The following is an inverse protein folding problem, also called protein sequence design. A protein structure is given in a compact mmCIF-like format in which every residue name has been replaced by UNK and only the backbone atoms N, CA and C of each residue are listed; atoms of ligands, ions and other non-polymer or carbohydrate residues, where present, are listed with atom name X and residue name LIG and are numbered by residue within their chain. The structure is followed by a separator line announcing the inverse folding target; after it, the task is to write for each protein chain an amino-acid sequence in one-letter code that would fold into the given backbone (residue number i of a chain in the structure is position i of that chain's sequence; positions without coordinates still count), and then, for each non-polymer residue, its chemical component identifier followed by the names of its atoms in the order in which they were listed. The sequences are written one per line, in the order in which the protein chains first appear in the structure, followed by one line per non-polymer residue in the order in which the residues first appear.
data_IF_743142640546
#
_entry.id   IF_743142640546
#
_cell.length_a   1.000
_cell.length_b   1.000
_cell.length_c   1.000
_cell.angle_alpha   90.00
_cell.angle_beta   90.00
_cell.angle_gamma   90.00
#
_symmetry.space_group_name_H-M   'P 1'
#
loop_
_entity.id
_entity.type
_entity.pdbx_description
1 polymer ?
#
# COMPACT_ATOMS: atom_id res chain seq x y z
N UNK A 1 34.73 -0.11 4.59
CA UNK A 1 33.99 0.91 4.74
C UNK A 1 32.98 -0.29 5.71
N UNK A 2 32.52 0.17 6.67
CA UNK A 2 31.27 -0.99 7.41
C UNK A 2 30.01 -0.19 6.40
N UNK A 3 29.20 -1.11 6.04
CA UNK A 3 28.12 -0.32 5.55
C UNK A 3 27.01 0.18 6.73
N UNK A 4 26.64 1.83 5.74
CA UNK A 4 25.75 2.23 6.41
C UNK A 4 24.33 1.73 7.10
N UNK A 5 24.37 1.28 8.45
CA UNK A 5 22.99 0.48 8.50
C UNK A 5 21.72 1.58 8.30
N UNK A 6 21.18 1.79 7.67
CA UNK A 6 20.49 2.88 6.39
C UNK A 6 19.28 2.22 6.61
N UNK A 7 18.76 2.40 8.14
CA UNK A 7 16.88 2.20 8.65
C UNK A 7 16.46 3.27 7.54
N UNK A 8 15.40 2.54 7.39
CA UNK A 8 14.54 2.68 6.51
C UNK A 8 13.42 3.28 6.95
N UNK A 9 12.21 4.29 6.74
CA UNK A 9 10.65 4.71 7.02
C UNK A 9 10.04 4.35 5.68
N UNK A 10 9.19 3.70 5.45
CA UNK A 10 8.27 3.75 4.15
C UNK A 10 6.98 3.81 4.84
N UNK A 11 6.63 5.10 4.37
CA UNK A 11 4.76 5.08 4.28
C UNK A 11 3.92 5.01 3.25
N UNK A 12 2.18 5.23 3.32
CA UNK A 12 1.45 4.35 2.19
C UNK A 12 1.02 5.49 2.29
N UNK A 13 -0.15 5.95 1.35
CA UNK A 13 -1.44 6.08 1.44
C UNK A 13 -2.30 4.92 0.52
N UNK A 14 -3.49 4.14 1.25
CA UNK A 14 -4.02 3.07 0.55
C UNK A 14 -5.37 3.70 -0.23
N UNK A 15 -6.20 2.80 -0.97
CA UNK A 15 -7.59 3.20 -1.60
C UNK A 15 -7.48 4.52 -2.42
N UNK A 16 -6.45 5.07 -2.54
CA UNK A 16 -6.37 6.40 -3.62
C UNK A 16 -7.46 6.04 -4.92
N UNK A 17 -8.37 6.79 -4.84
CA UNK A 17 -9.25 6.42 -5.84
C UNK A 17 -10.35 8.19 -6.23
N UNK A 18 -10.85 8.48 -6.89
CA UNK A 18 -11.68 9.28 -7.34
C UNK A 18 -12.87 9.43 -5.89
N UNK A 19 -13.55 8.48 -5.24
CA UNK A 19 -14.39 8.42 -4.42
C UNK A 19 -13.95 8.80 -2.96
N UNK A 20 -12.46 9.02 -2.98
CA UNK A 20 -11.05 8.94 -1.35
C UNK A 20 -10.65 10.27 -1.67
N UNK A 21 -10.96 11.07 -2.71
CA UNK A 21 -9.90 12.58 -3.01
C UNK A 21 -9.42 13.37 -2.32
N UNK A 22 -10.68 13.93 -1.71
CA UNK A 22 -10.55 14.72 -0.37
C UNK A 22 -9.53 14.38 0.55
N UNK A 23 -9.78 13.12 1.16
CA UNK A 23 -9.67 12.33 2.19
C UNK A 23 -7.75 11.86 2.01
N UNK A 24 -7.66 11.79 0.50
CA UNK A 24 -6.30 10.94 -0.28
C UNK A 24 -5.71 12.82 0.47
N UNK A 25 -5.91 14.00 -0.33
CA UNK A 25 -5.35 14.94 -0.09
C UNK A 25 -5.36 15.02 1.67
N UNK A 26 -6.00 15.51 2.27
CA UNK A 26 -5.34 15.44 3.55
C UNK A 26 -4.41 14.64 4.11
N UNK A 27 -4.19 13.57 3.98
CA UNK A 27 -3.42 12.71 4.38
C UNK A 27 -2.28 12.88 3.53
N UNK A 28 -1.81 13.26 2.26
CA UNK A 28 -1.33 13.65 1.24
C UNK A 28 -0.78 14.71 1.93
N UNK A 29 -1.00 15.54 2.85
CA UNK A 29 -0.83 17.01 3.53
C UNK A 29 0.21 16.72 4.61
N UNK A 30 -0.51 16.20 5.35
CA UNK A 30 -0.48 15.47 6.83
C UNK A 30 1.14 14.93 6.54
N UNK A 31 1.53 13.75 5.55
CA UNK A 31 2.59 13.00 5.18
C UNK A 31 3.29 14.19 4.74
N UNK A 32 3.48 14.56 4.10
CA UNK A 32 4.49 15.91 3.26
C UNK A 32 5.05 16.38 4.06
N UNK A 33 3.98 17.56 5.63
CA UNK A 33 4.44 18.00 6.38
C UNK A 33 4.76 17.59 7.23
N UNK A 34 4.15 16.35 7.72
CA UNK A 34 5.21 15.36 9.05
C UNK A 34 7.03 14.80 8.82
N UNK A 35 7.05 14.09 7.05
CA UNK A 35 7.83 14.03 6.25
C UNK A 35 8.95 15.03 5.80
N UNK A 36 8.67 15.68 5.88
CA UNK A 36 8.91 17.08 5.01
C UNK A 36 9.45 16.75 3.63
N UNK A 37 8.46 16.13 2.62
CA UNK A 37 8.60 15.85 1.39
C UNK A 37 7.79 15.06 1.16
N UNK A 38 7.80 14.46 -0.52
CA UNK A 38 7.22 13.33 -1.03
C UNK A 38 7.50 12.26 -0.87
N UNK A 39 8.55 11.60 -0.26
CA UNK A 39 9.37 10.52 -0.02
C UNK A 39 8.25 9.63 0.10
N UNK A 40 6.56 9.59 -0.50
CA UNK A 40 5.71 8.50 0.12
C UNK A 40 5.14 7.75 -0.97
N UNK A 41 4.45 6.52 -0.84
CA UNK A 41 3.73 5.86 -1.56
C UNK A 41 2.17 5.76 -1.95
N UNK A 42 1.00 6.47 -3.30
CA UNK A 42 0.36 6.25 -2.93
C UNK A 42 -0.38 4.86 -3.63
N UNK A 43 -0.94 3.90 -3.23
CA UNK A 43 -1.94 2.44 -4.06
C UNK A 43 -3.29 2.90 -4.53
N UNK A 44 -2.74 3.03 -5.40
CA UNK A 44 -4.23 3.41 -6.45
C UNK A 44 -5.06 2.14 -7.05
N UNK A 45 -6.25 2.75 -7.08
CA UNK A 45 -7.50 1.64 -6.88
C UNK A 45 -8.06 1.95 -8.51
N UNK A 46 -8.07 1.45 -9.32
CA UNK A 46 -8.37 1.73 -10.77
C UNK A 46 -10.29 2.00 -10.61
N UNK A 47 -10.82 0.96 -9.95
CA UNK A 47 -12.67 1.82 -10.01
C UNK A 47 -13.16 0.81 -9.18
N UNK A 48 -12.84 1.73 -7.60
CA UNK A 48 -13.13 1.32 -6.34
C UNK A 48 -13.96 1.13 -6.25
N UNK A 49 -14.87 -0.12 -5.52
CA UNK A 49 -16.07 -0.67 -5.73
C UNK A 49 -16.77 -0.74 -6.60
N UNK A 50 -16.19 -0.48 -8.08
CA UNK A 50 -17.30 -0.64 -9.10
C UNK A 50 -17.69 0.36 -9.60
N UNK A 51 -17.99 2.01 -8.58
CA UNK A 51 -18.34 2.67 -8.24
C UNK A 51 -17.78 4.28 -8.58
N UNK A 52 -16.83 3.74 -8.74
CA UNK A 52 -15.24 5.32 -9.18
C UNK A 52 -14.28 5.09 -9.67
N UNK A 53 -14.57 4.88 -11.26
CA UNK A 53 -13.29 4.47 -12.10
C UNK A 53 -12.99 5.47 -12.29
N UNK A 54 -11.25 5.35 -12.54
CA UNK A 54 -10.69 6.41 -13.34
C UNK A 54 -10.48 6.93 -14.34
N UNK A 55 -10.60 8.21 -14.70
CA UNK A 55 -11.03 8.34 -16.28
C UNK A 55 -10.14 9.27 -17.00
N UNK A 56 -9.20 8.79 -17.64
CA UNK A 56 -7.94 9.71 -18.36
C UNK A 56 -8.68 10.89 -19.08
N UNK A 57 -7.50 11.75 -18.32
CA UNK A 57 -8.03 13.26 -19.05
C UNK A 57 -9.14 14.29 -17.80
N UNK A 58 -9.85 13.09 -16.58
CA UNK A 58 -10.60 13.38 -15.90
C UNK A 58 -9.87 14.42 -14.67
N UNK A 59 -10.32 14.97 -13.73
CA UNK A 59 -9.88 16.41 -12.43
C UNK A 59 -9.12 15.23 -11.94
N UNK A 60 -9.78 13.87 -11.59
CA UNK A 60 -8.89 13.04 -10.34
C UNK A 60 -7.44 12.64 -11.30
N UNK A 61 -7.31 12.26 -12.75
CA UNK A 61 -6.18 11.17 -13.21
C UNK A 61 -5.57 12.93 -13.60
N UNK A 62 -5.81 13.81 -13.80
CA UNK A 62 -4.96 14.85 -13.46
C UNK A 62 -4.02 14.90 -12.10
N UNK A 63 -4.83 15.11 -11.01
CA UNK A 63 -4.67 15.13 -9.85
C UNK A 63 -3.55 14.11 -9.41
N UNK A 64 -3.84 13.15 -10.15
CA UNK A 64 -2.89 11.52 -9.65
C UNK A 64 -1.36 12.02 -10.44
N UNK A 65 -2.11 12.19 -11.35
CA UNK A 65 -0.53 12.60 -12.55
C UNK A 65 0.88 14.30 -11.54
N UNK A 66 -0.12 14.70 -10.91
CA UNK A 66 0.32 16.35 -10.23
C UNK A 66 1.26 15.62 -9.11
N UNK A 67 0.43 14.16 -7.93
CA UNK A 67 1.20 13.70 -7.19
C UNK A 67 2.06 13.24 -7.77
N UNK A 68 2.47 12.44 -8.44
CA UNK A 68 3.21 11.54 -9.44
C UNK A 68 4.49 12.39 -9.40
N UNK A 69 4.22 13.50 -10.37
CA UNK A 69 5.28 15.00 -10.57
C UNK A 69 5.60 15.27 -9.21
N UNK A 70 5.16 15.61 -8.43
CA UNK A 70 5.59 15.37 -7.18
C UNK A 70 6.73 14.84 -6.33
N UNK A 71 6.56 13.85 -6.68
CA UNK A 71 7.53 12.73 -6.61
C UNK A 71 7.43 11.73 -5.44
N UNK A 72 6.01 11.39 -5.72
CA UNK A 72 5.12 10.95 -5.22
C UNK A 72 5.14 9.03 -5.85
N UNK A 73 5.90 8.14 -5.20
CA UNK A 73 5.99 7.23 -5.92
C UNK A 73 4.45 5.82 -5.86
N UNK A 74 3.88 5.73 -7.12
CA UNK A 74 2.73 4.99 -7.38
C UNK A 74 2.81 4.10 -7.51
N UNK A 75 2.01 2.88 -6.66
CA UNK A 75 1.63 1.62 -6.69
C UNK A 75 0.09 1.37 -7.13
N UNK A 76 -0.15 0.26 -7.77
CA UNK A 76 -1.86 -0.59 -8.36
C UNK A 76 -1.91 -0.92 -7.05
N UNK A 77 -3.10 -1.37 -6.33
CA UNK A 77 -3.98 -1.75 -5.76
C UNK A 77 -5.29 -2.45 -5.94
N UNK A 78 -4.93 -3.46 -6.76
CA UNK A 78 -6.17 -4.64 -7.03
C UNK A 78 -6.63 -3.63 -8.26
N UNK A 79 -8.06 -4.12 -8.50
CA UNK A 79 -9.15 -3.24 -9.57
C UNK A 79 -9.99 -2.84 -8.97
N UNK A 80 -10.60 -3.11 -8.06
CA UNK A 80 -11.98 -2.76 -7.37
C UNK A 80 -12.10 -2.32 -6.11
N UNK A 81 -10.73 -3.66 -5.37
CA UNK A 81 -10.94 -3.51 -3.95
C UNK A 81 -11.83 -4.11 -3.15
N UNK A 82 -12.38 -4.94 -4.00
CA UNK A 82 -13.99 -5.71 -3.41
C UNK A 82 -13.64 -7.06 -4.01
N UNK A 83 -14.06 -8.41 -2.86
CA UNK A 83 -14.54 -9.10 -2.88
C UNK A 83 -15.43 -9.71 -4.26
N UNK A 84 -14.99 -10.09 -5.14
CA UNK A 84 -16.26 -10.71 -6.45
C UNK A 84 -16.12 -12.10 -6.57
N UNK A 85 -15.25 -12.82 -5.88
CA UNK A 85 -14.89 -13.93 -6.12
C UNK A 85 -16.28 -14.96 -5.08
N UNK A 86 -17.03 -16.13 -6.04
CA UNK A 86 -17.92 -16.72 -5.71
C UNK A 86 -17.14 -17.82 -4.20
N UNK A 87 -17.25 -17.42 -2.60
CA UNK A 87 -16.91 -18.25 -1.85
C UNK A 87 -17.54 -19.29 -1.48
N UNK A 88 -17.23 -20.65 -1.20
CA UNK A 88 -18.26 -21.71 -1.24
C UNK A 88 -17.87 -21.76 0.05
N UNK A 89 -18.61 -22.40 1.37
CA UNK A 89 -18.64 -22.78 2.37
C UNK A 89 -18.10 -21.94 3.32
N UNK A 90 -17.66 -22.72 4.77
CA UNK A 90 -17.41 -22.25 6.19
C UNK A 90 -16.38 -21.34 5.42
N UNK A 91 -15.25 -21.62 4.73
CA UNK A 91 -13.95 -20.41 4.72
C UNK A 91 -14.43 -19.30 3.86
N UNK A 92 -15.26 -19.25 3.13
CA UNK A 92 -15.85 -18.47 2.32
C UNK A 92 -16.71 -17.01 4.13
N UNK A 93 -17.31 -17.71 4.28
CA UNK A 93 -18.05 -17.16 5.27
C UNK A 93 -17.00 -16.30 6.65
N UNK A 94 -15.79 -16.77 7.07
CA UNK A 94 -14.56 -16.21 7.88
C UNK A 94 -13.89 -15.64 6.77
N UNK A 95 -13.56 -15.79 5.47
CA UNK A 95 -13.20 -14.58 4.64
C UNK A 95 -13.45 -13.11 4.90
N UNK A 96 -15.08 -13.57 4.50
CA UNK A 96 -16.04 -12.20 4.17
C UNK A 96 -16.06 -11.70 5.95
N UNK A 97 -15.96 -12.64 6.91
CA UNK A 97 -16.24 -11.43 8.18
C UNK A 97 -14.54 -10.77 8.16
N UNK A 98 -13.54 -11.18 7.94
CA UNK A 98 -12.44 -10.92 8.68
C UNK A 98 -12.12 -9.73 7.24
N UNK A 99 -12.38 -9.89 6.08
CA UNK A 99 -11.73 -8.68 4.82
C UNK A 99 -12.85 -7.75 5.18
N UNK A 100 -14.14 -7.73 5.82
CA UNK A 100 -15.33 -7.13 5.24
C UNK A 100 -15.38 -6.77 3.43
N UNK A 101 -15.09 -7.91 3.02
CA UNK A 101 -15.49 -8.16 1.46
C UNK A 101 -14.05 -7.12 0.80
N UNK A 102 -13.02 -7.19 1.32
CA UNK A 102 -11.66 -6.34 0.81
C UNK A 102 -11.03 -7.43 -0.06
N UNK A 103 -10.97 -8.76 -0.11
CA UNK A 103 -10.30 -10.11 -0.55
C UNK A 103 -9.89 -9.83 -1.82
N UNK A 104 -10.03 -8.72 -2.73
CA UNK A 104 -10.58 -8.83 -4.14
C UNK A 104 -9.00 -10.07 -4.57
N UNK A 105 -8.26 -10.45 -4.28
CA UNK A 105 -6.94 -11.05 -4.86
C UNK A 105 -7.24 -12.56 -4.28
N UNK A 106 -8.24 -12.60 -3.39
CA UNK A 106 -7.99 -14.60 -2.36
C UNK A 106 -7.90 -15.01 -2.97
N UNK A 107 -9.24 -15.08 -3.75
CA UNK A 107 -9.93 -16.17 -4.47
C UNK A 107 -10.14 -16.40 -5.99
N UNK A 108 -9.65 -15.76 -6.61
CA UNK A 108 -9.20 -15.42 -8.11
C UNK A 108 -8.48 -15.78 -8.76
N UNK A 109 -8.95 -16.81 -10.28
CA UNK A 109 -7.49 -17.45 -11.04
C UNK A 109 -6.18 -16.44 -11.34
N UNK A 110 -5.62 -17.35 -11.72
CA UNK A 110 -4.19 -16.59 -12.13
C UNK A 110 -4.40 -15.63 -13.46
N UNK A 111 -5.55 -15.96 -14.49
CA UNK A 111 -5.84 -15.50 -15.79
C UNK A 111 -6.64 -14.02 -15.44
N UNK A 112 -7.58 -13.92 -14.66
CA UNK A 112 -8.27 -13.19 -13.85
C UNK A 112 -7.53 -12.06 -12.73
N UNK A 113 -6.50 -12.58 -12.03
CA UNK A 113 -5.09 -12.08 -11.43
C UNK A 113 -4.57 -11.04 -12.25
N UNK A 114 -3.63 -11.55 -13.58
CA UNK A 114 -3.01 -11.38 -14.00
C UNK A 114 -3.73 -10.05 -14.84
N UNK A 115 -5.02 -10.53 -15.05
CA UNK A 115 -5.60 -9.14 -16.47
C UNK A 115 -5.77 -8.07 -15.67
N UNK A 116 -6.51 -8.16 -14.41
CA UNK A 116 -6.56 -7.09 -13.28
C UNK A 116 -5.27 -6.20 -12.61
N UNK A 117 -4.36 -6.68 -12.50
CA UNK A 117 -2.85 -6.64 -12.03
C UNK A 117 -2.74 -5.53 -13.66
N UNK A 118 -2.93 -5.85 -15.04
CA UNK A 118 -1.78 -5.47 -16.12
C UNK A 118 -2.98 -4.29 -16.70
N UNK A 119 -3.81 -4.30 -16.44
CA UNK A 119 -4.75 -3.71 -16.87
C UNK A 119 -4.64 -2.16 -15.80
N UNK A 120 -4.52 -2.24 -14.44
CA UNK A 120 -4.18 -1.49 -13.41
C UNK A 120 -3.30 -0.94 -13.55
N UNK A 121 -1.69 -1.54 -14.09
CA UNK A 121 -0.72 -1.25 -14.36
C UNK A 121 -0.74 -0.28 -15.82
N UNK A 122 -1.23 -0.72 -16.57
CA UNK A 122 -1.18 0.14 -17.97
C UNK A 122 -2.04 1.35 -17.46
N UNK A 123 -3.21 1.19 -16.88
CA UNK A 123 -4.01 2.77 -16.68
C UNK A 123 -3.29 3.79 -15.98
N UNK A 124 -2.69 3.35 -15.09
CA UNK A 124 -1.76 4.15 -13.68
C UNK A 124 -0.75 4.66 -15.00
N UNK A 125 -0.05 3.91 -15.66
CA UNK A 125 1.03 4.12 -16.15
C UNK A 125 1.12 5.32 -17.45
N UNK A 126 0.02 5.18 -17.86
CA UNK A 126 -0.81 6.13 -19.26
C UNK A 126 -0.79 7.67 -18.26
N UNK A 127 -1.90 7.55 -17.22
CA UNK A 127 -2.20 8.62 -16.78
C UNK A 127 -0.52 9.46 -16.13
N UNK A 128 -0.02 8.50 -15.28
CA UNK A 128 1.31 9.51 -14.89
C UNK A 128 2.51 9.79 -16.10
N UNK A 129 2.51 9.24 -17.08
CA UNK A 129 3.44 8.90 -17.79
C UNK A 129 4.83 7.96 -17.16
N UNK A 130 4.77 7.24 -16.46
CA UNK A 130 5.87 6.91 -16.14
C UNK A 130 5.78 5.37 -15.39
N UNK A 131 6.19 4.35 -15.31
CA UNK A 131 6.22 2.91 -14.47
C UNK A 131 6.16 3.30 -12.90
N UNK A 132 5.11 1.96 -12.73
CA UNK A 132 4.78 1.83 -11.72
C UNK A 132 5.87 1.11 -10.53
N UNK A 133 5.56 1.57 -9.27
CA UNK A 133 7.05 0.86 -9.00
C UNK A 133 6.58 -0.74 -8.59
N UNK A 134 5.20 -0.77 -8.37
CA UNK A 134 4.68 -2.32 -7.29
C UNK A 134 3.53 -2.09 -7.78
N UNK A 135 2.91 -3.71 -6.49
CA UNK A 135 1.67 -4.13 -6.23
C UNK A 135 1.36 -4.25 -5.04
N UNK A 136 0.10 -4.32 -4.21
CA UNK A 136 -0.50 -4.36 -3.19
C UNK A 136 -1.67 -5.24 -3.44
N UNK A 137 -2.12 -5.88 -2.85
CA UNK A 137 -3.48 -7.00 -2.82
C UNK A 137 -4.18 -6.26 -1.97
N UNK A 138 -5.50 -5.53 -2.28
CA UNK A 138 -6.26 -4.96 -1.17
C UNK A 138 -6.89 -6.16 0.35
N UNK A 139 -6.26 -5.22 1.30
CA UNK A 139 -6.61 -5.43 2.22
C UNK A 139 -4.95 -6.80 2.99
N UNK A 140 -4.38 -6.67 2.07
CA UNK A 140 -2.64 -7.55 1.91
C UNK A 140 -2.92 -9.21 1.17
N UNK A 141 -3.60 -9.49 1.31
CA UNK A 141 -4.39 -11.25 0.80
C UNK A 141 -4.15 -11.39 -0.76
N UNK A 142 -3.50 -12.43 -0.82
CA UNK A 142 -3.27 -13.08 -1.64
C UNK A 142 -3.95 -14.22 -1.82
N UNK A 143 -4.55 -14.80 -2.70
CA UNK A 143 -4.72 -16.09 -3.12
C UNK A 143 -3.98 -16.64 -3.99
N UNK A 144 -3.49 -18.41 -4.63
CA UNK A 144 -2.35 -18.54 -5.05
C UNK A 144 -2.36 -18.13 -6.58
N UNK A 145 -3.33 -18.19 -7.45
CA UNK A 145 -3.43 -17.55 -8.75
C UNK A 145 -2.76 -15.71 -8.71
N UNK A 146 -3.27 -15.39 -7.76
CA UNK A 146 -2.57 -13.75 -7.35
C UNK A 146 -1.33 -13.77 -7.36
N UNK A 147 -0.80 -14.59 -6.22
CA UNK A 147 0.96 -15.12 -6.34
C UNK A 147 1.40 -15.51 -7.23
N UNK A 148 0.98 -16.56 -8.08
CA UNK A 148 1.32 -16.60 -9.67
C UNK A 148 1.26 -15.64 -10.83
N UNK A 149 0.40 -15.34 -10.99
CA UNK A 149 0.29 -14.01 -11.62
C UNK A 149 1.06 -12.77 -11.37
N UNK A 150 1.61 -12.62 -10.25
CA UNK A 150 2.08 -11.64 -9.73
C UNK A 150 3.89 -12.00 -9.86
N UNK A 151 4.16 -12.65 -9.72
CA UNK A 151 5.21 -13.56 -10.10
C UNK A 151 5.59 -13.31 -11.83
N UNK A 152 4.85 -13.70 -12.22
CA UNK A 152 5.29 -13.54 -14.34
C UNK A 152 5.01 -11.83 -14.27
N UNK A 153 3.92 -11.11 -13.25
CA UNK A 153 4.61 -9.64 -13.52
C UNK A 153 5.38 -8.77 -13.53
N UNK A 154 5.48 -7.53 -13.99
CA UNK A 154 6.68 -6.76 -13.97
C UNK A 154 6.74 -5.63 -13.35
N UNK A 155 6.00 -5.96 -11.79
CA UNK A 155 5.91 -4.98 -10.72
C UNK A 155 7.54 -5.22 -9.89
N UNK A 156 7.97 -4.34 -9.64
CA UNK A 156 8.96 -4.20 -9.01
C UNK A 156 9.23 -4.91 -7.52
N UNK A 157 8.44 -4.45 -7.09
CA UNK A 157 7.82 -4.60 -5.25
C UNK A 157 6.33 -4.94 -4.81
N UNK A 158 6.25 -5.89 -4.18
CA UNK A 158 5.20 -6.52 -3.50
C UNK A 158 4.87 -6.37 -1.91
N UNK A 159 4.01 -6.48 -1.17
CA UNK A 159 4.28 -6.04 0.17
C UNK A 159 2.73 -6.73 0.42
N UNK A 160 2.96 -7.63 1.63
CA UNK A 160 1.80 -8.41 2.85
C UNK A 160 2.36 -7.58 4.38
N UNK A 161 1.02 -8.29 4.95
CA UNK A 161 1.29 -7.58 6.48
C UNK A 161 2.42 -7.92 6.89
N UNK A 162 3.31 -8.35 6.72
CA UNK A 162 4.50 -9.10 7.42
C UNK A 162 6.55 -8.82 6.45
N UNK A 163 5.90 -8.78 5.28
CA UNK A 163 6.84 -8.70 4.06
C UNK A 163 6.55 -7.68 3.15
N UNK A 164 7.63 -7.36 2.48
CA UNK A 164 7.94 -6.52 1.11
C UNK A 164 9.41 -7.44 0.69
N UNK A 165 8.52 -7.97 -0.98
CA UNK A 165 9.71 -8.98 -1.44
C UNK A 165 9.52 -8.43 -3.54
N UNK A 166 10.47 -9.52 -4.11
CA UNK A 166 10.71 -8.78 -5.37
C UNK A 166 9.82 -10.10 -5.86
N UNK A 167 8.91 -9.82 -6.77
CA UNK A 167 7.53 -10.76 -6.88
C UNK A 167 8.19 -11.73 -7.78
N UNK A 168 8.96 -11.63 -8.54
CA UNK A 168 9.80 -12.45 -9.90
C UNK A 168 10.55 -13.90 -9.28
N UNK A 169 11.45 -12.74 -8.08
CA UNK A 169 12.39 -14.25 -7.35
C UNK A 169 12.20 -14.72 -6.30
N UNK A 170 10.77 -14.31 -5.79
CA UNK A 170 10.63 -14.22 -3.99
C UNK A 170 11.34 -13.67 -3.38
N UNK A 171 12.25 -13.01 -3.30
CA UNK A 171 13.28 -12.47 -2.17
C UNK A 171 12.46 -11.74 -1.32
N UNK A 172 12.59 -11.57 -0.16
CA UNK A 172 12.81 -10.84 0.93
C UNK A 172 12.93 -9.36 1.10
N UNK A 173 12.39 -8.16 1.26
CA UNK A 173 13.53 -7.61 0.98
C UNK A 173 13.59 -6.78 2.22
N UNK A 174 12.48 -6.83 3.05
CA UNK A 174 11.59 -6.20 3.89
C UNK A 174 11.25 -6.83 4.78
N UNK A 175 11.18 -7.22 6.49
CA UNK A 175 10.37 -8.09 7.43
C UNK A 175 9.95 -7.06 8.23
N UNK A 176 8.91 -7.23 9.00
CA UNK A 176 7.88 -7.30 10.11
C UNK A 176 6.54 -6.32 9.76
N UNK A 177 5.91 -6.44 11.19
CA UNK A 177 4.77 -5.83 10.92
C UNK A 177 4.42 -4.38 10.06
N UNK A 178 3.56 -4.38 9.06
CA UNK A 178 2.59 -2.93 8.86
C UNK A 178 1.83 -2.19 9.98
N UNK A 179 2.51 -1.09 10.11
CA UNK A 179 1.28 0.19 11.07
C UNK A 179 0.17 0.51 10.56
N UNK A 180 -0.70 -0.20 10.37
CA UNK A 180 -2.01 0.61 10.17
C UNK A 180 -3.19 0.93 11.18
N UNK A 181 -4.30 1.70 10.91
CA UNK A 181 -5.45 2.27 11.81
C UNK A 181 -6.22 1.43 11.29
N UNK A 182 -7.88 1.72 12.22
CA UNK A 182 -9.10 0.75 11.85
C UNK A 182 -9.76 1.75 12.11
N UNK A 183 -10.75 2.19 11.91
CA UNK A 183 -11.68 3.62 12.06
C UNK A 183 -13.28 2.93 11.81
N UNK A 184 -13.12 1.44 11.53
CA UNK A 184 -14.55 1.97 11.57
C UNK A 184 -15.48 0.97 12.73
N UNK A 185 -14.93 0.46 13.97
CA UNK A 185 -15.54 0.66 14.92
C UNK A 185 -14.36 0.99 16.23
N UNK A 186 -15.49 1.54 17.50
CA UNK A 186 -14.25 1.85 18.45
C UNK A 186 -13.52 1.12 19.18
N UNK A 187 -13.67 -0.53 18.85
CA UNK A 187 -12.86 -1.49 19.79
C UNK A 187 -11.71 -1.69 18.96
N UNK A 188 -12.28 -1.47 17.01
CA UNK A 188 -10.89 -1.72 16.10
C UNK A 188 -10.32 -0.44 16.28
N UNK A 189 -10.71 0.83 16.76
CA UNK A 189 -9.60 2.15 16.75
C UNK A 189 -8.75 1.94 18.14
N UNK A 190 -9.81 1.54 19.25
CA UNK A 190 -8.62 1.63 20.05
C UNK A 190 -7.94 0.50 19.88
N UNK A 191 -7.61 -0.64 19.59
CA UNK A 191 -6.39 -1.67 19.39
C UNK A 191 -5.81 -1.29 18.34
N UNK A 192 -6.33 -0.74 17.57
CA UNK A 192 -5.02 -0.06 16.18
C UNK A 192 -4.16 0.99 17.26
N UNK A 193 -4.96 1.80 18.07
CA UNK A 193 -3.81 3.22 18.50
C UNK A 193 -3.02 2.08 19.28
N UNK A 194 -4.05 1.60 20.25
CA UNK A 194 -2.70 0.23 21.37
C UNK A 194 -1.85 -0.48 20.59
N UNK A 195 -1.81 -0.80 19.47
CA UNK A 195 -0.84 -1.26 18.47
C UNK A 195 0.70 -0.48 18.34
N UNK A 196 -0.09 0.77 17.73
CA UNK A 196 0.53 1.76 17.05
C UNK A 196 1.11 2.36 18.17
N UNK A 197 0.84 2.58 19.56
CA UNK A 197 1.50 2.84 20.50
C UNK A 197 2.86 1.58 21.00
N UNK A 198 2.52 0.35 20.89
CA UNK A 198 3.11 -0.71 21.18
C UNK A 198 4.33 -0.81 20.07
N UNK A 199 4.18 -0.62 18.96
CA UNK A 199 4.84 -0.32 17.71
C UNK A 199 6.02 0.71 17.65
N UNK A 200 5.82 1.96 18.49
CA UNK A 200 6.79 3.07 18.46
C UNK A 200 7.80 2.79 19.11
N UNK A 201 7.59 2.03 20.55
CA UNK A 201 8.35 1.24 21.65
C UNK A 201 9.72 0.10 21.00
N UNK A 202 8.32 -0.56 20.40
CA UNK A 202 9.35 -2.41 20.07
C UNK A 202 9.88 -2.74 18.90
N UNK A 203 9.78 -1.66 17.51
CA UNK A 203 10.07 -1.53 16.46
C UNK A 203 11.32 -1.13 16.03
N UNK A 204 12.01 -0.47 16.58
CA UNK A 204 13.24 -0.04 16.84
C UNK A 204 14.40 -0.47 16.24
N UNK A 205 14.22 -1.96 16.34
CA UNK A 205 15.22 -2.69 15.83
C UNK A 205 15.11 -3.25 14.41
N UNK A 206 13.88 -3.16 13.47
CA UNK A 206 13.94 -3.63 12.76
C UNK A 206 14.59 -2.57 11.75
N UNK A 207 15.02 -2.81 10.63
CA UNK A 207 15.75 -1.85 9.43
C UNK A 207 14.88 -1.20 9.02
N UNK A 208 13.48 -1.68 8.49
CA UNK A 208 12.58 -1.09 7.90
C UNK A 208 10.99 -1.19 8.91
N UNK A 209 10.82 0.08 8.78
CA UNK A 209 9.47 0.11 9.32
C UNK A 209 8.45 0.94 8.51
N UNK A 210 6.83 0.14 8.09
CA UNK A 210 6.18 0.53 7.98
C UNK A 210 4.71 1.02 7.63
N UNK A 211 4.41 1.93 7.49
CA UNK A 211 2.98 2.85 7.63
C UNK A 211 2.51 2.78 7.02
N UNK A 212 1.20 2.46 6.79
CA UNK A 212 0.09 2.30 5.73
C UNK A 212 -1.33 3.17 6.41
N UNK A 213 -1.68 4.44 5.75
CA UNK A 213 -2.34 5.10 6.42
C UNK A 213 -3.54 4.78 5.33
N UNK A 214 -5.75 5.23 5.35
CA UNK A 214 -6.35 4.74 5.02
C UNK A 214 -7.44 6.16 4.83
N UNK A 215 -8.15 6.48 3.51
CA UNK A 215 -8.79 7.95 3.81
C UNK A 215 -9.65 7.40 5.13
N UNK A 216 -10.62 6.67 5.28
CA UNK A 216 -10.80 6.23 6.36
C UNK A 216 -10.15 7.14 7.60
N UNK A 217 -9.49 7.27 7.70
CA UNK A 217 -8.30 7.70 9.15
C UNK A 217 -8.74 9.31 9.16
N UNK A 218 -8.74 9.59 8.29
CA UNK A 218 -8.81 11.40 8.44
C UNK A 218 -10.08 11.39 8.92
N UNK A 219 -11.63 10.66 9.68
CA UNK A 219 -12.45 10.90 9.97
C UNK A 219 -12.23 10.58 11.75
N UNK A 220 -11.42 10.60 12.59
CA UNK A 220 -10.66 10.59 13.58
C UNK A 220 -9.71 11.02 13.88
N UNK A 221 -9.59 12.66 14.46
CA UNK A 221 -8.71 13.09 15.16
C UNK A 221 -7.50 12.32 16.40
N UNK A 222 -7.96 11.58 17.22
CA UNK A 222 -7.22 10.32 17.37
C UNK A 222 -6.22 9.55 16.91
N UNK A 223 -6.61 9.23 15.48
CA UNK A 223 -5.67 8.57 14.65
C UNK A 223 -4.99 9.71 14.08
N UNK A 224 -5.68 10.38 13.59
CA UNK A 224 -4.43 11.38 12.67
C UNK A 224 -3.51 11.67 13.95
N UNK A 225 -3.72 12.46 14.93
CA UNK A 225 -2.62 12.15 16.27
C UNK A 225 -1.59 11.29 15.99
N UNK A 226 -2.15 9.89 16.33
CA UNK A 226 -1.23 8.80 16.42
C UNK A 226 -0.25 8.88 15.11
N UNK A 227 -0.86 8.90 13.83
CA UNK A 227 -0.43 8.53 12.61
C UNK A 227 0.73 9.63 12.72
N UNK A 228 0.61 11.00 12.96
CA UNK A 228 1.78 11.85 12.94
C UNK A 228 2.72 11.58 13.98
N UNK A 229 2.34 11.47 15.27
CA UNK A 229 3.33 10.89 16.25
C UNK A 229 4.32 9.65 15.80
N UNK A 230 3.71 8.30 15.28
CA UNK A 230 4.08 7.60 14.47
C UNK A 230 4.83 7.98 13.87
N UNK A 231 4.52 9.03 12.63
CA UNK A 231 5.96 8.91 11.51
C UNK A 231 6.90 10.00 12.08
N UNK A 232 6.39 10.50 13.05
CA UNK A 232 7.62 11.57 13.92
C UNK A 232 8.46 10.64 14.64
N UNK A 233 8.28 9.90 15.07
CA UNK A 233 8.90 8.60 16.24
C UNK A 233 9.65 7.95 15.49
N UNK A 234 9.46 7.55 14.26
CA UNK A 234 10.43 6.82 13.49
C UNK A 234 11.18 7.72 12.08
N UNK A 235 10.58 8.70 11.61
CA UNK A 235 11.79 9.26 10.70
C UNK A 235 12.82 10.48 11.57
N UNK A 236 12.46 10.58 13.24
CA UNK A 236 14.25 10.87 13.88
C UNK A 236 15.51 10.08 13.65
N UNK A 237 14.82 9.09 13.10
CA UNK A 237 16.52 7.75 13.43
C UNK A 237 16.29 6.93 12.14
N UNK A 238 15.66 7.22 10.79
CA UNK A 238 15.28 6.48 9.88
C UNK A 238 15.56 7.78 8.45
N UNK A 239 16.07 7.00 7.70
CA UNK A 239 15.68 8.20 6.27
C UNK A 239 14.11 7.23 6.00
N UNK A 240 13.98 8.45 5.74
CA UNK A 240 11.99 8.31 4.68
C UNK A 240 13.03 8.19 2.97
N UNK A 241 11.99 7.01 2.80
CA UNK A 241 12.21 6.72 1.33
C UNK A 241 11.09 5.86 0.71
N UNK A 242 11.48 5.84 -0.54
CA UNK A 242 10.13 4.71 -1.32
C UNK A 242 10.30 3.29 -1.32
N UNK A 243 9.46 2.19 -1.74
CA UNK A 243 9.59 1.01 -1.52
C UNK A 243 10.88 1.01 -2.53
N UNK A 244 10.88 1.45 -3.66
CA UNK A 244 12.00 1.12 -5.16
C UNK A 244 13.10 1.08 -4.17
N UNK A 245 13.44 1.80 -2.95
CA UNK A 245 14.94 2.04 -2.50
C UNK A 245 15.18 0.57 -2.05
N UNK A 246 14.36 -0.10 -1.66
CA UNK A 246 14.43 -1.39 -1.06
C UNK A 246 15.42 -2.54 -2.23
N UNK A 247 15.01 -2.25 -3.66
CA UNK A 247 15.28 -3.10 -4.87
C UNK A 247 16.53 -2.89 -5.43
N UNK A 248 16.65 -1.33 -5.55
CA UNK A 248 17.55 -0.48 -6.27
C UNK A 248 19.19 -0.76 -5.81
N UNK A 249 18.98 -1.17 -4.61
CA UNK A 249 20.58 -1.82 -3.78
C UNK A 249 20.81 -3.32 -4.43
N UNK A 250 19.93 -4.12 -4.87
CA UNK A 250 20.52 -5.52 -5.09
C UNK A 250 21.15 -5.47 -6.07
N UNK A 251 22.36 -5.91 -6.40
CA UNK A 251 22.85 -6.12 -7.05
C UNK A 251 21.83 -7.10 -8.59
N UNK A 252 22.07 -6.90 -10.03
CA UNK A 252 21.20 -7.23 -10.61
C UNK A 252 21.03 -9.21 -10.77
N UNK A 253 20.47 -10.01 -11.37
CA UNK A 253 20.28 -11.14 -11.21
C UNK A 253 21.59 -11.65 -12.46
N UNK A 254 22.08 -12.62 -11.25
CA UNK A 254 22.95 -13.26 -12.00
C UNK A 254 22.33 -14.16 -13.35
N UNK A 255 22.78 -13.67 -14.73
CA UNK A 255 21.77 -14.59 -15.38
C UNK A 255 22.70 -15.86 -15.84
#
# INVERSE_FOLDING_TARGET
MPGSDNRLLLASIHDVSPGSEREVDRLAGLLTDTLRGSSFTMLVVPDHWGNHPIRSGSPFSNRLKAWSDSGIEMFVHGWYHKDTAQHHGVAGLKARYMTASEGEFLGISYGEAARRMEAGRALVEDIIGRKTSGFIAPAWLYGQGAMDALRDSSFDVAEDHMRVWVPQTGKVVARGPVITWASRSTARTASSLAFAALARQTLHPLRTVRVAVHPGDVRKESILSSIETTLRCFAKRRQVAHYQSLVRTLPPPQT
#
